data_IF_415773911710
#
_entry.id   IF_415773911710
#
_cell.length_a   1.000
_cell.length_b   1.000
_cell.length_c   1.000
_cell.angle_alpha   90.00
_cell.angle_beta   90.00
_cell.angle_gamma   90.00
#
_symmetry.space_group_name_H-M   'P 1'
#
loop_
_entity.id
_entity.type
_entity.pdbx_description
1 polymer ?
#
# COMPACT_ATOMS: atom_id res chain seq x y z
N UNK A 1 -6.64 8.68 10.21
CA UNK A 1 -7.70 9.41 10.80
C UNK A 1 -8.66 8.58 11.40
N UNK A 2 -9.21 8.73 12.22
CA UNK A 2 -10.43 8.41 13.41
C UNK A 2 -11.79 8.49 12.88
N UNK A 3 -12.61 7.43 12.74
CA UNK A 3 -13.78 7.52 12.23
C UNK A 3 -13.84 7.14 10.82
N UNK A 4 -12.84 6.81 10.02
CA UNK A 4 -12.98 6.50 8.61
C UNK A 4 -13.18 5.26 8.48
N UNK A 5 -12.96 4.34 9.69
CA UNK A 5 -12.68 2.92 9.74
C UNK A 5 -14.26 1.92 9.78
N UNK A 6 -14.47 1.07 9.36
CA UNK A 6 -15.73 0.23 9.58
C UNK A 6 -16.24 -0.72 10.86
N UNK A 7 -16.62 -0.78 11.15
CA UNK A 7 -17.21 -1.89 12.38
C UNK A 7 -17.11 -3.01 11.71
N UNK A 8 -17.01 -4.27 12.55
CA UNK A 8 -16.63 -5.74 12.16
C UNK A 8 -17.75 -6.31 11.44
N UNK A 9 -18.86 -5.37 11.39
CA UNK A 9 -20.03 -5.80 11.27
C UNK A 9 -20.82 -4.08 10.65
N UNK A 10 -21.66 -4.38 9.66
CA UNK A 10 -22.67 -2.99 9.29
C UNK A 10 -23.29 -2.40 10.47
N UNK A 11 -23.55 -1.20 10.80
CA UNK A 11 -24.54 -0.33 11.45
C UNK A 11 -25.07 0.33 10.71
N UNK A 12 -25.97 0.22 10.33
CA UNK A 12 -27.34 1.39 9.78
C UNK A 12 -26.99 1.82 8.80
N UNK A 13 -26.02 1.30 7.93
CA UNK A 13 -25.56 1.81 6.70
C UNK A 13 -24.47 0.74 6.04
N UNK A 14 -25.08 0.20 5.08
CA UNK A 14 -23.57 -1.00 4.39
C UNK A 14 -22.77 0.41 3.09
N UNK A 15 -21.96 0.31 2.93
CA UNK A 15 -21.25 1.02 2.22
C UNK A 15 -20.64 0.56 0.90
N UNK A 16 -19.77 -0.61 0.95
CA UNK A 16 -19.72 -1.42 0.15
C UNK A 16 -19.79 -2.74 -0.06
N UNK A 17 -20.15 -3.69 -1.22
CA UNK A 17 -19.66 -5.03 -1.74
C UNK A 17 -18.91 -6.30 -1.06
N UNK A 18 -19.71 -6.44 -0.26
CA UNK A 18 -18.68 -7.49 0.90
C UNK A 18 -18.29 -6.69 2.00
N UNK A 19 -18.83 -5.96 2.38
CA UNK A 19 -19.30 -5.30 3.92
C UNK A 19 -19.78 -6.48 4.63
N UNK A 20 -19.88 -7.23 5.67
CA UNK A 20 -20.23 -7.46 6.55
C UNK A 20 -21.62 -7.26 7.38
N UNK A 21 -22.79 -7.73 7.23
CA UNK A 21 -23.76 -7.10 7.40
C UNK A 21 -24.42 -8.20 8.95
N UNK A 22 -24.65 -9.76 9.02
CA UNK A 22 -24.41 -10.66 9.53
C UNK A 22 -23.27 -11.60 10.16
N UNK A 23 -23.41 -12.85 11.35
CA UNK A 23 -22.37 -13.56 11.22
C UNK A 23 -23.43 -14.97 12.16
N UNK A 24 -23.01 -15.81 11.73
CA UNK A 24 -23.51 -16.81 12.26
C UNK A 24 -22.60 -17.92 12.54
N UNK A 25 -22.55 -18.60 13.84
CA UNK A 25 -21.48 -19.33 14.32
C UNK A 25 -22.83 -20.80 14.12
N UNK A 26 -21.82 -21.87 13.94
CA UNK A 26 -22.89 -22.96 13.84
C UNK A 26 -21.72 -24.49 14.66
N UNK A 27 -22.22 -25.23 14.81
CA UNK A 27 -21.24 -26.35 14.78
C UNK A 27 -20.71 -27.46 13.64
N UNK A 28 -20.87 -26.76 12.40
CA UNK A 28 -20.10 -26.77 11.26
C UNK A 28 -20.13 -25.94 10.31
N UNK A 29 -19.07 -25.99 9.36
CA UNK A 29 -19.47 -24.93 8.13
C UNK A 29 -21.19 -24.66 7.07
N UNK A 30 -21.24 -26.72 7.35
CA UNK A 30 -22.61 -26.45 6.31
C UNK A 30 -23.25 -25.95 7.44
N UNK A 31 -23.98 -26.19 8.48
CA UNK A 31 -24.97 -26.02 9.05
C UNK A 31 -25.26 -24.25 9.30
N UNK A 32 -23.68 -23.46 9.27
CA UNK A 32 -23.30 -22.53 8.84
C UNK A 32 -24.20 -21.55 7.79
N UNK A 33 -23.46 -21.44 7.12
CA UNK A 33 -23.79 -21.44 5.61
C UNK A 33 -25.73 -21.62 5.04
N UNK A 34 -26.06 -23.05 5.62
CA UNK A 34 -27.79 -23.34 5.83
C UNK A 34 -28.45 -22.05 6.64
N UNK A 35 -28.01 -21.93 7.37
CA UNK A 35 -28.42 -20.79 8.74
C UNK A 35 -27.98 -19.45 7.92
N UNK A 36 -26.88 -18.97 7.30
CA UNK A 36 -27.30 -17.68 6.40
C UNK A 36 -28.03 -17.15 5.55
N UNK A 37 -29.01 -18.42 4.61
CA UNK A 37 -30.04 -18.70 4.02
C UNK A 37 -31.49 -18.22 4.32
N UNK A 38 -31.20 -18.20 5.92
CA UNK A 38 -32.28 -17.80 6.69
C UNK A 38 -32.29 -16.21 6.97
N UNK A 39 -31.10 -15.56 6.71
CA UNK A 39 -31.20 -14.16 7.08
C UNK A 39 -31.72 -13.11 6.05
N UNK A 40 -32.70 -12.55 6.41
CA UNK A 40 -33.57 -11.69 5.12
C UNK A 40 -33.04 -10.47 5.63
N UNK A 41 -32.54 -9.91 4.50
CA UNK A 41 -32.10 -7.83 4.54
C UNK A 41 -32.79 -7.38 3.72
N UNK A 42 -33.52 -6.41 4.11
CA UNK A 42 -34.14 -5.44 3.44
C UNK A 42 -32.97 -4.07 3.55
N UNK A 43 -32.68 -3.43 1.64
CA UNK A 43 -32.00 -2.17 1.65
C UNK A 43 -32.87 -1.35 1.37
N UNK A 44 -32.63 -0.06 2.00
CA UNK A 44 -33.09 1.27 1.41
C UNK A 44 -31.62 1.70 0.55
N UNK A 45 -32.27 1.56 -0.67
CA UNK A 45 -31.13 2.25 -1.74
C UNK A 45 -30.84 3.16 -1.68
N UNK A 46 -30.03 3.95 -1.25
CA UNK A 46 -28.78 4.99 -1.10
C UNK A 46 -27.86 5.57 -2.65
N UNK A 47 -28.02 6.90 -2.76
CA UNK A 47 -27.43 7.55 -3.98
C UNK A 47 -26.15 7.29 -4.03
N UNK A 48 -25.34 6.37 -5.03
CA UNK A 48 -23.54 5.30 -4.68
C UNK A 48 -22.84 6.80 -5.34
N UNK A 49 -21.32 6.57 -4.76
CA UNK A 49 -20.61 7.41 -4.73
C UNK A 49 -19.29 6.93 -4.77
N UNK A 50 -19.28 6.20 -6.90
CA UNK A 50 -18.32 5.49 -7.26
C UNK A 50 -17.17 5.48 -7.98
N UNK A 51 -16.92 6.74 -7.67
CA UNK A 51 -15.57 7.38 -8.04
C UNK A 51 -15.01 8.90 -7.30
N UNK A 52 -13.43 8.91 -7.30
CA UNK A 52 -13.30 9.92 -6.95
C UNK A 52 -14.08 11.46 -7.41
N UNK A 53 -14.52 11.59 -8.40
CA UNK A 53 -14.82 12.65 -8.95
C UNK A 53 -16.33 13.05 -8.55
N UNK A 54 -17.08 12.07 -8.56
CA UNK A 54 -18.07 11.91 -7.88
C UNK A 54 -18.10 12.04 -6.24
N UNK A 55 -17.00 11.65 -5.52
CA UNK A 55 -17.01 11.72 -4.24
C UNK A 55 -16.54 13.49 -3.84
N UNK A 56 -15.75 14.13 -4.93
CA UNK A 56 -15.21 15.12 -4.73
C UNK A 56 -16.02 16.81 -4.60
N UNK A 57 -17.57 16.26 -5.90
CA UNK A 57 -18.41 16.92 -5.89
C UNK A 57 -19.18 17.77 -4.98
N UNK A 58 -19.60 18.64 -4.99
CA UNK A 58 -20.21 19.90 -3.91
C UNK A 58 -21.59 19.06 -3.73
N UNK A 59 -22.35 18.51 -4.38
CA UNK A 59 -23.45 17.89 -4.12
C UNK A 59 -23.34 16.13 -3.89
N UNK A 60 -22.10 15.93 -2.95
CA UNK A 60 -21.98 14.23 -3.11
C UNK A 60 -22.72 14.16 -2.02
N UNK A 61 -23.41 13.05 -2.20
CA UNK A 61 -23.88 12.14 -1.07
C UNK A 61 -22.64 11.65 0.15
N UNK A 62 -23.15 11.80 1.06
CA UNK A 62 -21.74 11.71 1.89
C UNK A 62 -21.99 10.34 3.00
N UNK A 63 -20.77 9.68 2.78
CA UNK A 63 -20.55 8.54 2.97
C UNK A 63 -20.55 7.86 4.54
N UNK A 64 -19.64 9.50 5.42
CA UNK A 64 -19.55 9.65 6.87
C UNK A 64 -20.17 10.91 7.26
N UNK A 65 -21.23 10.58 7.72
CA UNK A 65 -22.32 11.89 8.41
C UNK A 65 -21.29 12.66 8.99
N UNK A 66 -20.68 11.71 9.92
CA UNK A 66 -20.27 12.60 11.37
C UNK A 66 -18.72 12.89 10.58
N UNK A 67 -18.74 12.94 9.53
CA UNK A 67 -17.14 13.90 9.22
C UNK A 67 -17.30 15.06 7.78
N UNK A 68 -18.56 15.36 7.91
CA UNK A 68 -19.25 15.95 6.62
C UNK A 68 -18.57 15.95 5.22
N UNK A 69 -18.04 15.34 4.94
CA UNK A 69 -17.45 15.43 3.39
C UNK A 69 -16.77 13.71 2.68
N UNK A 70 -16.60 13.32 1.70
CA UNK A 70 -15.86 12.36 1.50
C UNK A 70 -14.37 12.35 1.45
N UNK A 71 -14.09 14.03 1.41
CA UNK A 71 -12.22 13.80 1.34
C UNK A 71 -11.48 13.30 2.93
N UNK A 72 -11.29 12.47 3.11
CA UNK A 72 -10.73 11.87 4.13
C UNK A 72 -9.25 12.63 4.71
N UNK A 73 -8.40 13.16 3.67
CA UNK A 73 -7.17 14.03 3.73
C UNK A 73 -6.57 14.70 2.53
N UNK A 74 -6.49 15.74 2.53
CA UNK A 74 -5.59 17.01 1.71
C UNK A 74 -4.58 17.33 2.30
N UNK A 75 -3.52 17.16 1.67
CA UNK A 75 -2.09 17.40 1.98
C UNK A 75 -1.28 18.04 0.89
N UNK A 76 -0.35 18.68 1.73
CA UNK A 76 0.70 19.24 0.35
C UNK A 76 2.11 19.42 1.02
N UNK A 77 3.24 18.62 0.10
CA UNK A 77 4.64 18.87 0.79
C UNK A 77 5.10 19.44 -0.10
N UNK A 78 5.84 20.43 0.14
CA UNK A 78 7.24 21.35 -0.90
C UNK A 78 8.51 21.35 -0.31
N UNK A 79 9.26 21.09 -1.22
CA UNK A 79 10.15 21.27 -1.12
C UNK A 79 11.52 21.91 -2.24
N UNK A 80 12.22 22.76 -2.05
CA UNK A 80 12.77 23.43 -2.91
C UNK A 80 11.94 24.84 -3.44
N UNK A 81 12.30 25.65 -4.30
CA UNK A 81 11.97 26.52 -4.91
C UNK A 81 10.81 25.95 -6.09
N UNK A 82 9.61 25.05 -6.38
CA UNK A 82 9.32 24.15 -7.55
C UNK A 82 9.09 25.46 -8.44
N UNK A 83 8.47 26.33 -8.15
CA UNK A 83 7.49 27.75 -9.22
C UNK A 83 8.63 27.94 -9.76
N UNK A 84 9.82 28.61 -8.84
CA UNK A 84 10.90 28.96 -9.76
C UNK A 84 11.93 27.86 -10.84
N UNK A 85 11.98 26.55 -10.54
CA UNK A 85 12.32 25.61 -11.35
C UNK A 85 11.97 25.21 -12.65
N UNK A 86 10.04 25.68 -12.31
CA UNK A 86 9.45 25.19 -13.34
C UNK A 86 9.13 26.49 -14.24
N UNK A 87 9.51 27.77 -13.97
CA UNK A 87 9.33 28.83 -14.70
C UNK A 87 10.65 29.02 -15.39
N UNK A 88 11.81 28.38 -15.16
CA UNK A 88 13.30 28.51 -15.57
C UNK A 88 13.66 26.97 -16.37
N UNK A 89 12.32 26.01 -16.48
CA UNK A 89 12.54 25.41 -17.20
C UNK A 89 12.88 25.30 -19.18
N UNK A 90 13.61 24.82 -19.64
CA UNK A 90 13.88 24.70 -21.03
C UNK A 90 12.54 23.85 -21.39
N UNK A 91 11.71 22.91 -21.22
CA UNK A 91 11.13 22.16 -21.51
C UNK A 91 9.87 21.42 -19.90
N UNK A 92 8.70 21.69 -19.83
CA UNK A 92 8.07 21.03 -19.36
C UNK A 92 7.66 19.62 -19.69
N UNK A 93 7.69 18.76 -19.05
CA UNK A 93 7.25 17.24 -19.75
C UNK A 93 6.27 16.56 -18.89
N UNK A 94 4.71 16.60 -18.98
CA UNK A 94 4.03 16.43 -17.75
C UNK A 94 2.67 14.89 -18.74
N UNK A 95 2.08 14.10 -17.89
CA UNK A 95 1.56 13.64 -18.63
C UNK A 95 0.22 13.60 -17.31
N UNK A 96 -1.23 12.90 -17.23
CA UNK A 96 -1.86 12.26 -16.52
C UNK A 96 -1.73 10.62 -16.50
N UNK A 97 -1.53 9.78 -15.41
CA UNK A 97 -1.22 8.73 -15.55
C UNK A 97 -2.61 7.79 -14.11
N UNK A 98 -2.65 6.61 -14.13
CA UNK A 98 -3.45 6.11 -13.67
C UNK A 98 -3.02 4.11 -13.34
N UNK A 99 -3.27 4.38 -12.20
CA UNK A 99 -2.87 3.01 -11.23
C UNK A 99 -4.32 2.38 -10.98
N UNK A 100 -5.23 1.50 -11.53
CA UNK A 100 -6.00 1.07 -11.18
C UNK A 100 -5.84 -0.24 -10.21
N UNK A 101 -6.92 -0.22 -9.11
CA UNK A 101 -6.79 -1.30 -8.36
C UNK A 101 -6.73 -2.56 -8.93
N UNK A 102 -5.96 -3.19 -7.65
CA UNK A 102 -5.33 -4.76 -8.18
C UNK A 102 -5.35 -5.46 -6.62
N UNK A 103 -5.73 -6.64 -6.90
CA UNK A 103 -5.59 -7.41 -5.43
C UNK A 103 -4.24 -8.27 -5.38
N UNK A 104 -4.27 -8.51 -3.84
CA UNK A 104 -3.02 -9.09 -3.30
C UNK A 104 -3.86 -10.56 -3.76
N UNK A 105 -3.80 -11.67 -4.67
CA UNK A 105 -4.00 -12.70 -4.77
C UNK A 105 -3.49 -14.11 -4.35
N UNK A 106 -3.10 -14.16 -3.13
CA UNK A 106 -2.55 -15.42 -2.81
C UNK A 106 -3.45 -16.80 -3.21
N UNK A 107 -2.75 -17.77 -3.35
CA UNK A 107 -3.52 -19.13 -3.89
C UNK A 107 -4.25 -19.53 -2.46
N UNK A 108 -3.91 -19.19 -1.18
CA UNK A 108 -4.80 -19.80 0.16
C UNK A 108 -5.23 -17.81 0.33
N UNK A 109 -6.71 -18.59 0.60
CA UNK A 109 -7.39 -17.08 1.10
C UNK A 109 -7.19 -16.78 2.59
N UNK A 110 -8.02 -15.71 3.26
CA UNK A 110 -7.69 -15.52 4.87
C UNK A 110 -8.30 -16.52 5.41
N UNK A 111 -7.43 -17.11 6.65
CA UNK A 111 -8.47 -17.60 7.78
C UNK A 111 -7.96 -17.71 8.84
N UNK A 112 -8.68 -17.93 9.95
CA UNK A 112 -8.18 -17.61 11.44
C UNK A 112 -9.42 -18.72 12.30
N UNK A 113 -8.89 -19.33 13.42
CA UNK A 113 -9.46 -19.67 14.68
C UNK A 113 -9.48 -18.60 15.30
N UNK A 114 -10.64 -18.17 16.70
CA UNK A 114 -10.33 -17.84 17.59
C UNK A 114 -11.16 -18.28 18.78
N UNK A 115 -10.40 -18.21 20.26
CA UNK A 115 -10.94 -18.53 21.20
C UNK A 115 -10.84 -17.59 22.20
N UNK A 116 -11.97 -17.56 22.72
CA UNK A 116 -11.85 -16.18 23.92
C UNK A 116 -11.90 -16.94 25.16
N UNK A 117 -10.86 -16.56 26.03
CA UNK A 117 -11.02 -17.05 27.04
C UNK A 117 -12.08 -16.14 28.20
N UNK A 118 -13.11 -16.73 29.00
CA UNK A 118 -14.17 -16.19 29.98
C UNK A 118 -13.33 -15.84 31.26
N UNK A 119 -12.46 -16.90 31.45
CA UNK A 119 -12.30 -16.59 32.48
C UNK A 119 -10.87 -15.51 32.95
N UNK A 120 -10.14 -15.51 31.88
CA UNK A 120 -9.23 -14.51 31.85
C UNK A 120 -9.52 -13.31 31.06
N UNK A 121 -10.48 -13.47 30.59
CA UNK A 121 -10.55 -12.48 29.36
C UNK A 121 -10.11 -12.01 28.38
N UNK A 122 -9.30 -13.24 27.85
CA UNK A 122 -8.04 -12.92 27.21
C UNK A 122 -8.45 -13.54 25.50
N UNK A 123 -8.38 -13.05 24.46
CA UNK A 123 -8.21 -13.78 23.25
C UNK A 123 -6.86 -14.08 22.71
N UNK A 124 -7.07 -15.30 22.29
CA UNK A 124 -5.88 -16.28 21.34
C UNK A 124 -6.47 -16.56 20.40
N UNK A 125 -5.70 -16.15 18.96
CA UNK A 125 -5.92 -16.22 17.71
C UNK A 125 -4.81 -16.80 16.88
N UNK A 126 -5.28 -18.09 16.48
CA UNK A 126 -4.16 -18.29 15.08
C UNK A 126 -5.20 -18.45 13.40
N UNK A 127 -3.85 -17.83 13.06
CA UNK A 127 -4.05 -17.81 11.24
C UNK A 127 -3.17 -17.69 10.94
N UNK A 128 -3.64 -16.84 9.42
CA UNK A 128 -3.02 -16.32 8.46
C UNK A 128 -3.08 -15.05 8.52
N UNK A 129 -1.55 -14.54 9.25
CA UNK A 129 -1.65 -13.26 9.74
C UNK A 129 -0.25 -12.50 9.01
N UNK A 130 -0.63 -11.66 8.29
CA UNK A 130 0.66 -10.97 7.90
C UNK A 130 1.55 -10.34 8.77
N UNK A 131 1.21 -9.64 9.31
CA UNK A 131 1.49 -8.76 10.17
C UNK A 131 1.42 -9.21 12.06
N UNK A 132 1.69 -10.25 12.97
CA UNK A 132 0.99 -10.51 14.05
C UNK A 132 0.92 -9.71 14.95
N UNK A 133 2.25 -9.02 15.30
CA UNK A 133 2.39 -7.81 16.15
C UNK A 133 0.97 -6.96 16.53
N UNK A 134 0.93 -6.11 14.80
CA UNK A 134 0.25 -5.25 14.99
C UNK A 134 -1.44 -6.14 14.66
N UNK A 135 -1.45 -6.93 14.23
CA UNK A 135 -3.05 -7.57 14.94
C UNK A 135 -3.42 -7.29 15.93
N UNK A 136 -2.49 -8.26 16.98
CA UNK A 136 -2.57 -8.44 18.37
C UNK A 136 -2.78 -6.50 18.76
N UNK A 137 -2.03 -5.98 18.45
CA UNK A 137 -2.37 -4.65 19.20
C UNK A 137 -4.11 -3.70 18.62
N UNK A 138 -3.91 -4.14 16.99
CA UNK A 138 -5.47 -3.80 17.03
C UNK A 138 -6.47 -4.41 17.22
N UNK A 139 -6.43 -6.01 17.59
CA UNK A 139 -7.30 -6.08 18.12
C UNK A 139 -7.73 -6.32 19.52
N UNK A 140 -6.34 -5.98 20.57
CA UNK A 140 -6.77 -5.50 22.00
C UNK A 140 -7.08 -3.62 21.93
N UNK A 141 -7.18 -2.81 21.15
CA UNK A 141 -7.65 -1.51 20.82
C UNK A 141 -9.16 -1.56 20.53
N UNK A 142 -9.23 -2.75 19.48
CA UNK A 142 -10.55 -3.14 19.11
C UNK A 142 -11.95 -3.55 19.91
N UNK A 143 -11.23 -4.39 20.26
CA UNK A 143 -12.07 -5.24 21.53
C UNK A 143 -11.89 -4.57 22.89
N UNK A 144 -11.22 -3.22 23.14
CA UNK A 144 -11.00 -2.88 24.88
C UNK A 144 -10.24 -4.11 25.50
N UNK A 145 -9.13 -4.38 25.28
CA UNK A 145 -8.43 -5.11 26.04
C UNK A 145 -7.36 -4.73 26.10
N UNK A 146 -6.24 -5.09 27.56
CA UNK A 146 -4.94 -5.10 27.34
C UNK A 146 -4.42 -5.75 26.59
N UNK A 147 -3.21 -5.16 25.76
CA UNK A 147 -2.34 -5.79 24.76
C UNK A 147 -1.60 -7.02 25.44
N UNK A 148 -1.43 -7.03 26.08
CA UNK A 148 -0.92 -9.08 27.15
C UNK A 148 -2.14 -9.32 26.98
N UNK A 149 -3.51 -9.82 26.70
CA UNK A 149 -4.34 -10.16 26.81
C UNK A 149 -4.84 -10.66 25.52
N UNK A 150 -4.45 -10.06 24.37
CA UNK A 150 -4.74 -10.54 22.59
C UNK A 150 -2.93 -11.36 23.06
N UNK A 151 -3.31 -12.23 22.28
CA UNK A 151 -2.26 -13.32 21.53
C UNK A 151 -2.89 -13.70 20.09
N UNK A 152 -1.91 -13.37 19.06
CA UNK A 152 -1.95 -13.58 17.67
C UNK A 152 -0.73 -14.77 17.50
N UNK A 153 -0.91 -15.80 16.97
CA UNK A 153 -0.28 -16.86 16.66
C UNK A 153 -0.21 -17.19 15.60
N UNK A 154 0.60 -16.83 14.35
CA UNK A 154 0.85 -17.05 12.89
C UNK A 154 0.98 -18.14 12.82
N UNK A 155 0.12 -18.88 11.73
CA UNK A 155 0.43 -19.81 10.98
C UNK A 155 1.16 -19.76 9.78
N UNK A 156 1.93 -21.13 8.82
CA UNK A 156 2.49 -20.70 7.81
C UNK A 156 1.27 -20.25 6.91
N UNK A 157 1.99 -19.43 5.82
CA UNK A 157 1.33 -19.27 4.94
C UNK A 157 1.22 -19.27 3.40
N UNK A 158 0.27 -19.50 2.83
CA UNK A 158 0.15 -19.71 1.51
C UNK A 158 -0.15 -18.67 0.74
N UNK A 159 1.41 -17.72 1.08
CA UNK A 159 1.53 -16.37 0.53
C UNK A 159 0.47 -15.10 1.24
N UNK A 160 0.42 -13.95 0.88
CA UNK A 160 -0.09 -12.96 2.03
C UNK A 160 -0.03 -11.84 0.81
N UNK A 161 1.37 -11.23 0.15
CA UNK A 161 1.18 -10.01 -0.85
C UNK A 161 1.40 -8.71 -0.07
N UNK A 162 1.17 -8.56 1.42
CA UNK A 162 -0.28 -7.41 1.74
C UNK A 162 -1.67 -7.70 2.15
N UNK A 163 -2.19 -8.53 1.50
CA UNK A 163 -3.82 -9.03 1.70
C UNK A 163 -4.13 -9.22 2.83
N UNK A 164 -3.48 -9.73 3.66
CA UNK A 164 -3.64 -10.45 5.42
C UNK A 164 -2.95 -9.58 6.41
N UNK A 165 -2.98 -8.31 5.72
CA UNK A 165 -2.39 -7.41 6.52
C UNK A 165 -3.84 -6.62 7.88
N UNK A 166 -4.75 -6.53 6.79
CA UNK A 166 -5.59 -5.95 7.48
C UNK A 166 -7.03 -6.93 8.63
N UNK A 167 -7.70 -6.09 9.03
CA UNK A 167 -8.89 -6.92 9.81
C UNK A 167 -10.05 -7.68 9.03
N UNK A 168 -10.32 -8.56 8.97
CA UNK A 168 -11.12 -9.62 8.19
C UNK A 168 -11.70 -10.34 8.92
N UNK A 169 -12.53 -10.92 8.85
CA UNK A 169 -13.24 -11.98 9.96
C UNK A 169 -13.03 -12.30 11.36
N UNK A 170 -11.55 -12.08 11.76
CA UNK A 170 -11.07 -11.87 13.25
C UNK A 170 -12.04 -11.25 14.59
N UNK A 171 -12.17 -10.12 13.76
CA UNK A 171 -13.07 -9.52 15.05
C UNK A 171 -14.37 -10.30 15.21
N UNK A 172 -15.02 -10.58 14.20
CA UNK A 172 -16.29 -11.48 14.21
C UNK A 172 -16.32 -12.98 14.86
N UNK A 173 -15.19 -13.57 14.17
CA UNK A 173 -14.27 -15.02 15.24
C UNK A 173 -14.68 -14.85 16.12
N UNK A 174 -13.81 -13.76 16.91
CA UNK A 174 -13.71 -13.49 18.13
C UNK A 174 -14.85 -13.17 19.07
N UNK A 175 -15.52 -12.44 18.52
CA UNK A 175 -16.79 -12.34 19.32
C UNK A 175 -18.09 -13.12 19.60
N UNK A 176 -17.65 -13.96 18.70
CA UNK A 176 -18.77 -15.22 18.23
C UNK A 176 -18.30 -16.14 19.19
N UNK A 177 -16.64 -16.19 19.24
CA UNK A 177 -16.48 -16.84 20.40
C UNK A 177 -16.69 -16.70 21.45
N UNK A 178 -17.05 -15.37 22.06
CA UNK A 178 -17.16 -15.02 23.55
C UNK A 178 -18.59 -15.25 23.24
N UNK A 179 -19.43 -14.84 22.57
CA UNK A 179 -20.98 -15.36 22.95
C UNK A 179 -21.08 -16.80 22.77
N UNK A 180 -20.51 -17.95 22.35
CA UNK A 180 -20.43 -19.22 22.74
C UNK A 180 -19.98 -19.42 23.68
N UNK A 181 -19.35 -18.59 24.74
CA UNK A 181 -18.88 -19.37 25.97
C UNK A 181 -17.68 -19.83 26.15
N UNK A 182 -16.71 -19.06 24.80
CA UNK A 182 -15.24 -19.17 25.09
C UNK A 182 -15.25 -20.84 23.74
N UNK A 183 -15.91 -20.85 23.37
CA UNK A 183 -15.86 -22.39 22.06
C UNK A 183 -15.27 -21.61 21.05
N UNK A 184 -14.02 -22.52 20.46
CA UNK A 184 -13.22 -21.75 19.21
C UNK A 184 -13.97 -21.75 17.96
N UNK A 185 -13.62 -20.75 17.43
CA UNK A 185 -14.91 -20.06 16.24
C UNK A 185 -13.71 -20.23 15.04
N UNK A 186 -13.82 -20.67 14.01
CA UNK A 186 -12.93 -20.91 12.96
C UNK A 186 -14.16 -20.09 11.85
N UNK A 187 -12.89 -19.45 11.03
CA UNK A 187 -13.60 -18.86 10.10
C UNK A 187 -12.63 -18.60 8.93
N UNK A 188 -13.16 -18.92 7.91
CA UNK A 188 -11.94 -18.79 6.34
C UNK A 188 -12.85 -18.29 5.16
N UNK A 189 -12.09 -17.52 4.69
CA UNK A 189 -12.90 -16.10 3.36
C UNK A 189 -12.53 -17.75 2.38
N UNK A 190 -14.21 -17.59 1.43
CA UNK A 190 -13.93 -17.96 0.34
C UNK A 190 -13.00 -16.88 -0.44
N UNK A 191 -13.32 -17.43 -1.95
CA UNK A 191 -12.55 -16.41 -2.79
C UNK A 191 -13.27 -14.91 -3.15
N UNK A 192 -14.08 -14.94 -3.13
CA UNK A 192 -15.39 -13.45 -3.54
C UNK A 192 -15.23 -12.89 -1.99
N UNK A 193 -15.44 -13.51 -0.91
CA UNK A 193 -14.97 -12.74 0.10
C UNK A 193 -13.84 -12.33 0.26
N UNK A 194 -12.69 -13.10 0.03
CA UNK A 194 -11.27 -12.27 -0.18
C UNK A 194 -11.38 -10.88 -0.33
N UNK A 195 -11.86 -11.13 -2.15
CA UNK A 195 -11.40 -10.40 -3.33
C UNK A 195 -12.55 -8.96 -2.55
N UNK A 196 -13.71 -9.17 -2.14
CA UNK A 196 -14.75 -7.88 -1.94
C UNK A 196 -14.68 -7.56 -0.21
N UNK A 197 -14.45 -8.53 0.80
CA UNK A 197 -14.84 -7.81 2.45
C UNK A 197 -13.53 -7.03 2.45
N UNK A 198 -12.84 -6.77 1.85
CA UNK A 198 -11.56 -5.01 2.12
C UNK A 198 -10.53 -5.76 2.71
N UNK A 199 -9.31 -4.98 2.67
CA UNK A 199 -7.80 -5.15 2.00
C UNK A 199 -7.36 -5.91 1.39
N UNK A 200 -7.88 -6.59 0.62
CA UNK A 200 -7.52 -8.00 -0.95
C UNK A 200 -7.28 -6.95 -1.66
N UNK A 201 -8.02 -5.89 -1.48
CA UNK A 201 -7.16 -4.92 -2.91
C UNK A 201 -6.70 -3.47 -2.63
N UNK A 202 -5.49 -3.25 -3.76
CA UNK A 202 -4.76 -1.95 -3.52
C UNK A 202 -5.52 -0.79 -3.49
N UNK A 203 -4.52 0.12 -4.05
CA UNK A 203 -5.24 1.68 -4.55
C UNK A 203 -5.90 1.76 -5.89
N UNK A 204 -6.78 2.71 -6.22
CA UNK A 204 -7.19 3.25 -7.73
C UNK A 204 -5.93 5.02 -7.48
N UNK A 205 -5.49 5.19 -7.52
CA UNK A 205 -4.55 6.54 -7.75
C UNK A 205 -4.90 7.20 -9.46
N UNK A 206 -5.06 8.09 -9.40
CA UNK A 206 -5.07 9.03 -10.29
C UNK A 206 -3.81 10.25 -10.21
N UNK A 207 -2.82 9.98 -10.64
CA UNK A 207 -1.71 11.06 -10.78
C UNK A 207 -1.82 12.34 -12.18
N UNK A 208 -1.44 13.35 -11.74
CA UNK A 208 -0.66 14.37 -12.24
C UNK A 208 0.48 14.66 -12.12
N UNK A 209 1.14 14.67 -13.01
CA UNK A 209 2.57 14.53 -12.81
C UNK A 209 3.31 15.74 -13.80
N UNK A 210 4.34 16.43 -13.30
CA UNK A 210 5.64 16.64 -14.79
C UNK A 210 7.05 16.60 -13.89
N UNK A 211 7.94 17.10 -14.69
CA UNK A 211 9.05 17.35 -14.86
C UNK A 211 9.28 18.68 -15.46
N UNK A 212 10.14 19.63 -14.64
CA UNK A 212 11.34 20.59 -15.18
C UNK A 212 12.59 20.22 -15.50
N UNK A 213 12.79 19.92 -16.97
CA UNK A 213 13.72 19.46 -17.69
C UNK A 213 14.64 20.81 -18.43
N UNK A 214 15.98 20.85 -18.24
CA UNK A 214 16.74 21.77 -19.22
C UNK A 214 16.74 21.02 -20.05
N UNK A 215 17.02 22.14 -21.53
CA UNK A 215 18.00 21.38 -22.98
C UNK A 215 18.92 20.32 -22.90
N UNK A 216 19.88 20.64 -21.83
CA UNK A 216 20.99 19.87 -21.70
C UNK A 216 20.17 18.17 -21.25
N UNK A 217 19.40 17.88 -20.56
CA UNK A 217 18.50 16.90 -20.02
C UNK A 217 18.70 16.82 -18.73
N UNK A 218 19.14 18.00 -17.87
CA UNK A 218 19.04 18.31 -16.49
C UNK A 218 17.78 18.08 -16.10
N UNK A 219 16.85 17.38 -14.88
CA UNK A 219 15.89 17.27 -14.56
C UNK A 219 15.96 18.45 -13.09
N UNK A 220 15.37 19.27 -13.32
CA UNK A 220 15.54 19.93 -11.61
C UNK A 220 14.37 19.98 -10.92
N UNK A 221 13.26 19.75 -11.50
CA UNK A 221 12.03 19.43 -10.44
C UNK A 221 10.88 18.63 -10.96
N UNK A 222 10.50 18.21 -9.89
CA UNK A 222 9.32 16.91 -10.02
C UNK A 222 7.95 17.04 -9.05
N UNK A 223 7.37 17.49 -9.74
CA UNK A 223 5.67 17.93 -8.86
C UNK A 223 4.50 17.07 -9.66
N UNK A 224 3.88 16.57 -8.31
CA UNK A 224 2.92 15.13 -8.46
C UNK A 224 1.85 16.04 -7.61
N UNK A 225 0.28 15.72 -8.25
CA UNK A 225 -0.87 15.57 -7.57
C UNK A 225 -1.31 14.63 -7.91
N UNK A 226 -1.37 13.70 -6.88
CA UNK A 226 -2.42 12.31 -6.49
C UNK A 226 -4.01 12.52 -6.13
N UNK A 227 -4.80 11.85 -6.49
CA UNK A 227 -6.13 11.54 -5.82
C UNK A 227 -6.07 10.58 -5.93
N UNK A 228 -5.85 9.83 -4.75
CA UNK A 228 -6.31 8.12 -4.38
C UNK A 228 -7.80 7.53 -3.72
N UNK A 229 -8.04 7.08 -4.49
CA UNK A 229 -9.65 6.32 -3.86
C UNK A 229 -9.18 5.45 -2.89
N UNK A 230 -9.70 5.76 -1.16
CA UNK A 230 -9.68 4.98 -0.26
C UNK A 230 -10.88 3.40 -0.19
N UNK A 231 -11.79 4.07 -0.70
CA UNK A 231 -12.45 2.93 -1.02
C UNK A 231 -13.35 3.34 0.18
N UNK A 232 -14.34 2.63 1.08
CA UNK A 232 -15.09 2.97 1.94
C UNK A 232 -14.64 2.95 3.13
N UNK A 233 -13.71 3.41 3.69
CA UNK A 233 -12.79 3.19 4.89
C UNK A 233 -11.86 3.81 4.39
N UNK A 234 -10.98 4.71 5.80
CA UNK A 234 -9.22 4.85 5.89
C UNK A 234 -8.67 4.09 7.21
N UNK A 235 -8.79 3.07 6.71
CA UNK A 235 -8.40 1.85 8.16
C UNK A 235 -6.90 2.19 7.64
N UNK A 236 -6.18 3.32 8.83
CA UNK A 236 -4.51 3.14 8.89
C UNK A 236 -3.56 3.04 7.96
N UNK A 237 -3.98 1.65 7.30
CA UNK A 237 -3.34 1.14 6.18
C UNK A 237 -2.93 1.66 5.19
N UNK A 238 -4.42 2.22 4.61
CA UNK A 238 -4.17 2.94 3.12
C UNK A 238 -3.95 3.97 3.03
N UNK A 239 -4.00 5.16 4.13
CA UNK A 239 -3.16 6.62 4.65
C UNK A 239 -1.86 6.38 4.06
N UNK A 240 -0.97 5.30 4.49
CA UNK A 240 0.02 5.12 5.25
C UNK A 240 0.95 5.44 4.09
N UNK A 241 0.32 4.02 2.50
CA UNK A 241 0.71 3.84 1.82
C UNK A 241 0.75 4.95 0.37
N UNK A 242 0.61 6.07 0.94
CA UNK A 242 0.64 7.30 0.44
C UNK A 242 1.48 8.33 0.45
N UNK A 243 2.20 8.05 1.70
CA UNK A 243 3.45 8.57 2.56
C UNK A 243 4.53 7.77 2.14
N UNK A 244 4.21 6.69 2.22
CA UNK A 244 6.03 5.60 2.09
C UNK A 244 6.93 6.17 0.81
N UNK A 245 6.29 6.43 -0.39
CA UNK A 245 6.79 7.13 -1.62
C UNK A 245 7.95 8.25 -1.35
N UNK A 246 7.52 9.56 -0.24
CA UNK A 246 8.32 10.32 0.16
C UNK A 246 9.52 9.91 0.49
N UNK A 247 9.92 8.44 1.15
CA UNK A 247 11.09 8.17 1.65
C UNK A 247 12.44 7.57 0.07
N UNK A 248 11.89 8.02 -0.93
CA UNK A 248 12.42 7.46 -1.99
C UNK A 248 12.05 8.48 -3.44
N UNK A 249 11.26 9.63 -3.06
CA UNK A 249 10.82 10.60 -4.05
C UNK A 249 10.68 10.74 -5.04
N UNK A 250 12.18 11.34 -5.12
CA UNK A 250 13.00 11.55 -6.45
C UNK A 250 13.46 10.37 -6.94
N UNK A 251 13.57 8.59 -6.41
CA UNK A 251 13.94 8.20 -7.21
C UNK A 251 15.49 8.41 -6.59
N UNK A 252 16.40 7.43 -7.78
CA UNK A 252 17.60 7.83 -7.56
C UNK A 252 18.53 9.16 -8.68
N UNK A 253 17.67 10.24 -8.16
CA UNK A 253 18.09 10.90 -9.69
C UNK A 253 18.27 12.48 -8.57
N UNK A 254 18.85 13.21 -8.76
CA UNK A 254 19.37 14.72 -8.64
C UNK A 254 18.36 15.72 -8.81
N UNK A 255 17.12 15.32 -8.17
CA UNK A 255 16.12 16.67 -8.65
C UNK A 255 16.37 17.46 -7.43
N UNK A 256 16.27 18.77 -7.73
CA UNK A 256 16.81 19.97 -7.11
C UNK A 256 15.37 20.37 -6.14
N UNK A 257 14.32 20.45 -6.47
CA UNK A 257 12.80 20.99 -5.97
C UNK A 257 12.10 19.78 -6.67
N UNK A 258 11.07 19.57 -5.23
CA UNK A 258 9.62 18.74 -5.52
C UNK A 258 8.23 19.13 -4.83
N UNK A 259 7.34 18.63 -5.48
CA UNK A 259 5.97 18.89 -4.71
C UNK A 259 5.31 17.67 -4.98
N UNK A 260 4.88 17.70 -4.17
CA UNK A 260 3.20 16.24 -3.75
C UNK A 260 2.24 16.88 -2.82
N UNK A 261 1.33 17.19 -3.75
CA UNK A 261 -0.36 17.52 -3.37
C UNK A 261 -0.81 15.90 -3.54
N UNK A 262 -1.37 15.52 -2.40
CA UNK A 262 -2.38 14.24 -2.14
C UNK A 262 -3.31 14.54 -1.81
N UNK A 263 -4.67 13.94 -2.44
CA UNK A 263 -6.18 14.15 -1.75
C UNK A 263 -6.55 12.74 -1.64
N UNK A 264 -6.98 12.40 -0.31
CA UNK A 264 -7.66 10.86 -0.58
C UNK A 264 -8.98 11.02 -0.17
N UNK A 265 -9.84 10.04 -0.99
CA UNK A 265 -11.40 10.21 -0.90
C UNK A 265 -11.95 8.96 -0.21
N UNK A 266 -13.01 8.78 0.15
CA UNK A 266 -13.82 8.06 0.48
C UNK A 266 -14.98 7.91 -1.03
N UNK A 267 -15.02 5.53 -1.10
CA UNK A 267 -15.75 5.78 -2.56
C UNK A 267 -16.80 4.57 -1.98
N UNK A 268 -17.68 3.92 -2.28
CA UNK A 268 -18.44 3.16 -2.12
C UNK A 268 -17.89 1.81 -2.52
N UNK A 269 -16.85 1.68 -2.94
CA UNK A 269 -15.46 0.38 -3.18
C UNK A 269 -15.12 0.01 -1.64
N UNK A 270 -14.66 -1.70 -2.00
CA UNK A 270 -14.27 -1.67 -0.80
C UNK A 270 -12.68 -0.87 -0.14
N UNK A 271 -12.60 -1.01 0.98
CA UNK A 271 -11.51 -0.33 1.33
C UNK A 271 -10.44 -1.11 0.85
N UNK A 272 -8.81 -0.07 0.78
CA UNK A 272 -8.02 -0.68 0.40
C UNK A 272 -6.87 -0.84 1.30
N UNK A 273 -6.41 -2.16 1.03
CA UNK A 273 -5.04 -2.89 2.37
C UNK A 273 -3.69 -2.53 1.49
N UNK A 274 -2.53 -3.30 2.32
CA UNK A 274 -1.12 -3.50 1.50
C UNK A 274 -1.42 -3.98 0.48
N UNK A 275 -0.25 -3.76 -0.07
CA UNK A 275 0.01 -4.45 -1.53
C UNK A 275 1.42 -3.91 -2.08
N UNK A 276 2.21 -5.33 -2.42
CA UNK A 276 3.33 -5.71 -2.63
C UNK A 276 3.93 -4.51 -3.03
N UNK A 277 5.21 -3.97 -2.63
CA UNK A 277 5.72 -2.57 -2.46
C UNK A 277 5.09 -1.18 -2.02
N UNK A 278 3.68 -1.41 -1.56
CA UNK A 278 2.59 -0.59 -0.61
C UNK A 278 3.09 1.02 -0.83
N UNK A 279 2.62 1.58 -1.92
CA UNK A 279 2.94 2.85 -2.80
C UNK A 279 3.88 3.42 -3.35
N UNK A 280 4.92 3.08 -3.27
CA UNK A 280 5.98 3.24 -4.03
C UNK A 280 5.91 2.67 -5.67
N UNK A 281 5.77 1.72 -6.02
CA UNK A 281 5.20 0.92 -7.13
C UNK A 281 4.37 2.12 -8.41
N UNK A 282 3.06 2.68 -7.83
CA UNK A 282 2.68 3.28 -8.72
C UNK A 282 3.11 5.19 -9.25
N UNK A 283 4.05 5.25 -8.22
CA UNK A 283 5.10 6.66 -8.00
C UNK A 283 5.93 6.40 -9.05
N UNK A 284 7.12 5.36 -8.96
CA UNK A 284 7.87 4.47 -10.11
C UNK A 284 7.46 4.87 -11.23
N UNK A 285 6.14 4.22 -11.32
CA UNK A 285 5.26 4.29 -12.57
C UNK A 285 5.24 5.62 -13.28
N UNK A 286 5.04 6.76 -12.56
CA UNK A 286 4.90 7.86 -13.02
C UNK A 286 6.24 8.63 -12.98
N UNK A 287 7.25 8.70 -12.53
CA UNK A 287 8.46 9.23 -12.48
C UNK A 287 9.58 8.66 -13.84
N UNK A 288 9.45 6.96 -13.66
CA UNK A 288 9.99 6.36 -14.81
C UNK A 288 9.39 6.75 -15.97
N UNK A 289 8.25 7.15 -16.38
CA UNK A 289 7.37 7.02 -17.42
C UNK A 289 7.45 8.59 -17.87
N UNK A 290 7.90 9.81 -16.98
CA UNK A 290 7.76 10.84 -17.41
C UNK A 290 9.13 11.25 -18.04
N UNK A 291 10.90 10.05 -17.24
CA UNK A 291 11.68 10.05 -17.69
C UNK A 291 12.01 9.34 -19.09
N UNK A 292 11.58 8.53 -19.51
CA UNK A 292 11.22 8.59 -20.81
C UNK A 292 10.41 9.78 -21.83
N UNK A 293 9.82 10.28 -21.44
CA UNK A 293 8.89 11.24 -22.04
C UNK A 293 9.42 12.10 -22.33
N UNK A 294 10.21 12.44 -21.09
CA UNK A 294 11.52 13.57 -21.36
C UNK A 294 12.66 13.06 -22.23
N UNK A 295 13.07 12.10 -22.30
CA UNK A 295 14.41 11.35 -23.06
C UNK A 295 13.43 11.69 -24.40
N UNK A 296 12.27 11.21 -24.89
CA UNK A 296 11.99 11.47 -26.29
C UNK A 296 11.38 12.58 -26.57
N UNK A 297 10.99 13.33 -25.80
CA UNK A 297 10.86 14.80 -25.95
C UNK A 297 12.40 15.79 -26.74
N UNK A 298 13.53 15.40 -26.06
CA UNK A 298 14.78 15.67 -26.17
C UNK A 298 15.59 15.27 -27.50
N UNK A 299 14.65 14.15 -27.95
CA UNK A 299 15.67 13.03 -28.84
C UNK A 299 16.67 12.72 -28.43
N UNK A 300 17.10 12.14 -27.06
CA UNK A 300 17.77 11.34 -25.93
C UNK A 300 17.56 10.06 -25.63
N UNK A 301 18.78 9.21 -25.79
CA UNK A 301 18.49 7.81 -25.66
C UNK A 301 18.05 8.03 -24.14
N UNK A 302 17.12 7.24 -23.42
CA UNK A 302 16.56 7.01 -22.10
C UNK A 302 17.38 6.53 -21.03
N UNK A 303 18.27 5.86 -21.51
CA UNK A 303 19.86 5.07 -20.39
C UNK A 303 20.71 6.39 -19.98
N UNK A 304 21.13 7.09 -21.16
CA UNK A 304 21.62 8.33 -20.94
C UNK A 304 21.06 9.63 -20.15
N UNK A 305 19.62 10.02 -20.56
CA UNK A 305 18.80 10.67 -19.50
C UNK A 305 18.89 10.30 -18.31
N UNK A 306 18.99 9.02 -17.76
CA UNK A 306 18.87 8.79 -16.65
C UNK A 306 20.47 8.79 -16.09
N UNK A 307 21.45 8.43 -16.90
CA UNK A 307 22.39 8.44 -15.96
C UNK A 307 23.06 10.10 -15.88
N UNK A 308 22.47 10.86 -16.88
CA UNK A 308 22.69 12.39 -16.67
C UNK A 308 22.60 12.75 -15.12
N UNK A 309 21.03 12.30 -14.80
CA UNK A 309 20.41 12.77 -13.68
C UNK A 309 20.99 11.73 -11.78
N UNK A 310 21.64 10.80 -12.46
CA UNK A 310 21.90 9.77 -10.75
C UNK A 310 22.50 10.68 -10.08
N UNK A 311 22.35 10.23 -8.79
CA UNK A 311 23.40 10.44 -8.02
C UNK A 311 24.75 9.80 -8.34
N UNK A 312 25.55 10.82 -8.16
CA UNK A 312 27.19 9.65 -8.35
C UNK A 312 27.58 9.48 -6.91
N UNK A 313 28.60 8.43 -6.91
CA UNK A 313 28.81 7.49 -5.86
C UNK A 313 29.65 8.60 -4.88
N UNK A 314 30.11 9.53 -5.55
CA UNK A 314 30.81 10.84 -4.66
C UNK A 314 30.36 11.75 -3.95
N UNK A 315 28.88 11.37 -4.30
CA UNK A 315 27.78 12.36 -3.56
C UNK A 315 27.25 11.86 -2.29
N UNK A 316 27.30 10.34 -1.95
CA UNK A 316 26.95 9.75 -0.93
C UNK A 316 27.53 10.49 0.37
N UNK A 317 26.93 10.36 1.66
CA UNK A 317 25.58 10.53 2.07
C UNK A 317 24.74 11.74 1.10
N UNK A 318 23.68 11.46 0.32
CA UNK A 318 22.93 12.07 0.02
C UNK A 318 21.65 12.35 0.66
N UNK A 319 20.96 13.59 0.91
CA UNK A 319 19.32 13.90 1.47
C UNK A 319 18.76 14.11 -0.35
N UNK A 320 17.95 13.30 -0.33
CA UNK A 320 16.78 13.94 -1.37
C UNK A 320 16.16 15.26 -0.27
N UNK A 321 15.52 15.97 -1.75
CA UNK A 321 14.66 17.25 -1.23
C UNK A 321 13.83 16.42 0.06
N UNK A 322 13.01 15.25 -0.22
CA UNK A 322 11.82 14.64 0.81
C UNK A 322 12.06 14.93 1.84
N UNK A 323 13.63 14.74 2.67
CA UNK A 323 14.88 14.81 3.98
C UNK A 323 15.02 13.37 4.11
N UNK A 324 14.41 12.37 3.49
CA UNK A 324 15.38 10.87 3.85
C UNK A 324 17.08 11.26 2.62
N UNK A 325 17.66 10.73 4.06
CA UNK A 325 19.26 10.19 3.58
C UNK A 325 19.64 8.33 3.08
N UNK A 326 20.13 8.90 1.75
CA UNK A 326 20.65 7.57 1.26
C UNK A 326 22.24 7.16 1.79
N UNK A 327 22.23 6.27 1.89
CA UNK A 327 23.61 6.24 2.69
C UNK A 327 24.95 5.68 1.43
N UNK A 328 24.67 5.17 0.48
CA UNK A 328 25.74 4.67 -0.43
C UNK A 328 24.69 4.32 -1.22
N UNK A 329 25.40 4.23 -3.02
CA UNK A 329 25.07 3.76 -4.45
C UNK A 329 25.65 3.84 -5.54
N UNK A 330 25.95 3.26 -6.26
CA UNK A 330 26.16 2.88 -7.53
C UNK A 330 25.37 3.07 -8.72
N UNK A 331 24.08 3.78 -8.59
CA UNK A 331 23.58 3.62 -9.85
C UNK A 331 23.95 3.66 -11.53
N UNK A 332 24.86 4.82 -11.81
CA UNK A 332 25.63 4.35 -12.95
C UNK A 332 25.95 3.14 -13.28
N UNK A 333 26.66 2.28 -12.40
CA UNK A 333 27.56 0.82 -12.44
C UNK A 333 26.60 -0.20 -12.54
N UNK A 334 25.60 -0.06 -11.95
CA UNK A 334 23.92 -1.12 -12.35
C UNK A 334 23.53 -0.78 -13.49
N UNK A 335 23.24 0.32 -14.14
CA UNK A 335 22.88 0.75 -15.68
C UNK A 335 23.73 -0.39 -16.62
N UNK A 336 25.09 0.49 -16.23
CA UNK A 336 26.21 0.02 -17.24
C UNK A 336 26.04 -1.71 -17.71
N UNK A 337 25.61 -2.56 -16.34
CA UNK A 337 25.77 -3.81 -16.15
C UNK A 337 24.69 -4.22 -16.75
N UNK A 338 23.35 -3.79 -16.69
CA UNK A 338 22.33 -4.02 -17.31
C UNK A 338 22.37 -4.03 -18.29
N UNK A 339 22.15 -3.11 -18.84
CA UNK A 339 22.71 -2.31 -20.62
C UNK A 339 23.65 -3.55 -21.06
N UNK A 340 24.79 -4.08 -20.49
CA UNK A 340 25.63 -5.21 -21.09
C UNK A 340 25.11 -6.20 -20.75
N UNK A 341 24.66 -6.61 -19.81
CA UNK A 341 24.06 -8.38 -19.89
C UNK A 341 22.89 -8.47 -21.27
N UNK A 342 21.84 -7.05 -21.37
CA UNK A 342 20.71 -7.21 -21.96
C UNK A 342 21.39 -7.16 -23.53
N UNK A 343 22.63 -6.89 -24.07
CA UNK A 343 22.98 -6.04 -25.23
C UNK A 343 21.82 -5.23 -25.18
N UNK A 344 21.55 -3.68 -24.90
CA UNK A 344 21.02 -2.97 -25.11
C UNK A 344 21.11 -2.14 -26.30
N UNK A 345 22.45 -2.03 -27.03
CA UNK A 345 22.66 -1.59 -28.48
C UNK A 345 21.96 -2.44 -29.05
N UNK A 346 22.02 -3.49 -29.31
CA UNK A 346 21.38 -4.43 -30.24
C UNK A 346 19.88 -4.65 -30.09
N UNK A 347 19.43 -4.91 -29.29
CA UNK A 347 17.84 -4.00 -28.92
C UNK A 347 17.60 -3.12 -29.80
N UNK A 348 18.13 -1.80 -28.92
CA UNK A 348 17.63 -0.30 -30.18
C UNK A 348 17.97 -0.49 -31.73
N UNK A 349 18.86 -1.12 -31.92
CA UNK A 349 18.92 -1.45 -33.11
C UNK A 349 17.83 -2.04 -34.09
N UNK A 350 17.72 -3.23 -33.04
CA UNK A 350 15.98 -4.34 -33.41
C UNK A 350 15.26 -3.35 -33.31
N UNK A 351 14.88 -2.48 -32.63
CA UNK A 351 13.18 -1.65 -32.57
C UNK A 351 13.22 -0.82 -33.43
N UNK A 352 14.84 -0.37 -33.97
CA UNK A 352 15.04 0.18 -35.45
C UNK A 352 14.60 -0.30 -36.78
N UNK A 353 15.15 -1.29 -37.09
CA UNK A 353 14.63 -2.21 -38.23
C UNK A 353 13.49 -2.58 -37.86
N UNK A 354 13.23 -3.12 -36.81
CA UNK A 354 11.37 -3.42 -36.42
C UNK A 354 10.58 -2.44 -36.94
N UNK A 355 10.67 -1.27 -36.52
CA UNK A 355 9.83 0.12 -37.11
C UNK A 355 10.03 0.09 -38.27
N UNK A 356 10.59 0.05 -39.23
CA UNK A 356 11.16 0.12 -41.20
C UNK A 356 10.55 -1.13 -41.34
N UNK A 357 9.96 -2.15 -40.74
CA UNK A 357 9.14 -3.48 -40.91
C UNK A 357 7.90 -3.17 -41.02
N UNK A 358 7.67 -2.08 -40.39
CA UNK A 358 5.78 -1.84 -39.99
C UNK A 358 5.54 -2.70 -37.76
N UNK A 359 7.03 -3.50 -37.13
CA UNK A 359 7.01 -4.04 -36.35
C UNK A 359 7.07 -3.07 -35.31
N UNK A 360 6.05 -2.95 -34.01
CA UNK A 360 6.86 -2.06 -32.96
C UNK A 360 7.24 -3.15 -31.69
N UNK A 361 8.28 -2.38 -31.74
CA UNK A 361 9.20 -3.84 -30.67
C UNK A 361 9.16 -2.15 -29.53
N UNK A 362 8.85 -2.78 -28.24
CA UNK A 362 9.23 -1.60 -26.81
C UNK A 362 10.19 -2.24 -25.86
N UNK A 363 10.57 -1.23 -26.02
CA UNK A 363 12.06 -1.16 -24.42
C UNK A 363 12.01 -0.24 -23.69
N UNK A 364 11.79 -0.54 -22.42
CA UNK A 364 12.21 0.07 -20.90
C UNK A 364 12.55 -0.43 -20.03
N UNK A 365 13.55 1.03 -19.57
CA UNK A 365 14.85 1.29 -18.85
C UNK A 365 14.09 1.79 -17.50
N UNK A 366 14.24 1.45 -16.48
CA UNK A 366 13.82 2.06 -15.16
C UNK A 366 15.14 2.12 -14.37
N UNK A 367 15.21 2.74 -13.14
CA UNK A 367 15.71 3.00 -12.13
C UNK A 367 15.20 3.03 -10.69
N UNK A 368 14.93 2.55 -10.06
CA UNK A 368 14.09 2.43 -8.83
C UNK A 368 14.90 2.45 -7.63
N UNK A 369 14.38 3.15 -6.71
CA UNK A 369 15.14 3.07 -5.15
C UNK A 369 13.90 2.73 -4.28
N UNK A 370 13.83 1.32 -3.77
CA UNK A 370 12.82 0.94 -3.06
C UNK A 370 13.13 1.30 -1.69
N UNK A 371 12.16 1.81 -0.78
CA UNK A 371 12.27 2.27 0.87
C UNK A 371 11.69 0.58 1.89
N UNK A 372 13.04 -0.10 1.25
CA UNK A 372 12.27 -1.52 2.26
C UNK A 372 12.06 -1.70 3.48
N UNK A 373 12.75 -0.74 4.03
CA UNK A 373 12.19 -0.25 5.89
C UNK A 373 11.31 1.28 6.26
N UNK A 374 10.67 1.06 6.82
CA UNK A 374 10.12 2.10 7.76
C UNK A 374 10.79 3.39 8.40
N UNK A 375 11.63 4.41 8.04
CA UNK A 375 12.24 5.03 8.99
C UNK A 375 11.66 5.75 9.58
N UNK A 376 11.33 5.82 10.78
CA UNK A 376 10.04 6.55 11.62
C UNK A 376 10.77 7.85 11.72
N UNK A 377 12.66 8.15 11.39
CA UNK A 377 12.69 9.95 12.07
C UNK A 377 11.96 10.14 10.46
N UNK A 378 12.88 9.72 9.15
CA UNK A 378 12.35 10.58 8.28
C UNK A 378 10.78 10.50 7.59
N UNK A 379 9.72 9.42 8.14
CA UNK A 379 8.51 9.61 8.30
C UNK A 379 7.94 10.87 8.51
N UNK A 380 8.64 11.12 10.27
CA UNK A 380 8.20 12.48 11.19
C UNK A 380 8.70 13.49 10.51
N UNK A 381 9.73 13.53 10.04
CA UNK A 381 9.70 14.92 9.06
C UNK A 381 8.95 15.64 8.52
N UNK A 382 8.45 14.16 7.66
CA UNK A 382 7.20 14.68 7.16
C UNK A 382 5.84 14.64 7.50
N UNK A 383 5.18 14.58 9.14
CA UNK A 383 4.28 14.29 9.85
C UNK A 383 3.63 13.29 9.55
N UNK A 384 4.28 12.45 9.48
CA UNK A 384 3.75 10.76 9.55
C UNK A 384 4.44 10.50 10.74
N UNK A 385 3.22 10.05 12.01
CA UNK A 385 3.86 10.04 13.20
C UNK A 385 3.40 8.31 13.54
N UNK A 386 3.89 7.72 14.16
CA UNK A 386 3.28 6.51 14.74
C UNK A 386 3.91 5.27 14.35
N UNK A 387 5.04 5.19 13.24
CA UNK A 387 5.14 3.94 12.15
C UNK A 387 6.34 3.42 12.80
N UNK A 388 6.73 3.25 13.60
CA UNK A 388 8.23 2.53 13.95
C UNK A 388 7.50 1.29 14.42
N UNK A 389 8.32 0.04 14.06
CA UNK A 389 8.54 -0.96 14.54
C UNK A 389 9.67 -1.27 15.07
N UNK A 390 9.62 -1.72 16.28
CA UNK A 390 10.86 -2.13 17.16
C UNK A 390 10.76 -3.39 16.41
N UNK A 391 11.95 -3.83 15.89
CA UNK A 391 12.42 -5.64 16.25
C UNK A 391 12.81 -5.88 16.96
N UNK A 392 12.96 -6.79 17.15
CA UNK A 392 13.81 -7.85 18.18
C UNK A 392 13.51 -9.62 18.40
N UNK A 393 14.48 -9.98 18.63
CA UNK A 393 14.87 -11.26 19.02
C UNK A 393 14.97 -11.76 20.55
N UNK A 394 14.29 -12.96 20.94
CA UNK A 394 14.77 -13.70 22.26
C UNK A 394 15.00 -14.88 21.76
N UNK A 395 16.71 -14.87 22.42
CA UNK A 395 17.17 -16.43 22.60
C UNK A 395 17.51 -16.92 23.56
N UNK A 396 17.02 -17.97 23.55
CA UNK A 396 17.18 -18.46 25.53
C UNK A 396 17.72 -19.88 25.01
N UNK A 397 18.86 -20.84 26.01
CA UNK A 397 18.69 -22.14 26.29
C UNK A 397 18.01 -22.81 27.37
N UNK A 398 17.72 -23.87 27.13
CA UNK A 398 17.28 -24.66 28.23
C UNK A 398 18.54 -24.97 28.98
N UNK A 399 18.50 -26.27 29.72
CA UNK A 399 19.25 -27.31 30.74
C UNK A 399 20.04 -27.80 29.94
N UNK A 400 19.33 -28.40 28.90
CA UNK A 400 20.01 -29.45 27.64
C UNK A 400 20.72 -29.35 27.27
N UNK A 401 20.88 -27.71 26.96
CA UNK A 401 21.14 -26.74 25.72
C UNK A 401 20.56 -26.79 24.29
N UNK A 402 19.52 -26.81 24.16
CA UNK A 402 18.63 -26.70 23.27
C UNK A 402 18.50 -25.12 23.16
N UNK A 403 18.60 -24.72 21.80
CA UNK A 403 18.23 -23.22 21.80
C UNK A 403 16.98 -23.08 21.41
N UNK A 404 16.46 -21.72 21.84
CA UNK A 404 15.31 -21.01 20.97
C UNK A 404 15.48 -20.14 20.60
N UNK A 405 14.74 -19.73 19.33
CA UNK A 405 14.77 -17.81 18.89
C UNK A 405 13.50 -18.27 18.50
N UNK A 406 12.98 -16.73 19.46
CA UNK A 406 11.48 -16.06 18.91
C UNK A 406 12.01 -14.94 18.09
N UNK A 407 11.54 -14.62 17.15
CA UNK A 407 11.49 -13.66 16.39
C UNK A 407 9.84 -12.75 16.02
N UNK A 408 9.90 -11.58 15.57
CA UNK A 408 8.69 -10.93 15.13
C UNK A 408 8.08 -10.86 14.09
N UNK A 409 8.65 -11.65 13.05
CA UNK A 409 8.29 -11.86 11.92
C UNK A 409 7.91 -13.18 11.53
N UNK A 410 6.80 -13.81 10.82
CA UNK A 410 6.57 -15.02 10.39
C UNK A 410 6.62 -15.08 8.92
N UNK A 411 6.41 -16.01 8.18
CA UNK A 411 6.91 -17.33 6.94
C UNK A 411 6.02 -16.86 6.53
N UNK A 412 5.77 -15.98 4.77
CA UNK A 412 4.36 -15.91 3.94
C UNK A 412 4.90 -16.13 2.76
N UNK A 413 5.51 -17.01 3.00
CA UNK A 413 6.55 -17.90 1.27
C UNK A 413 7.76 -17.21 0.37
N UNK A 414 8.36 -15.92 1.26
CA UNK A 414 9.12 -15.27 0.95
C UNK A 414 10.69 -16.05 1.01
N UNK A 415 10.89 -17.42 1.62
CA UNK A 415 11.63 -17.95 1.79
C UNK A 415 12.79 -17.44 3.31
N UNK A 416 12.17 -16.57 3.97
CA UNK A 416 13.27 -16.31 5.24
C UNK A 416 13.24 -17.76 6.35
#
# INVERSE_FOLDING_TARGET
>A
PKGWGGYCIAVDKVRFVGEPVAAVAAVSRYVAEDALELIEVEYDVLKPVPTPAVAMAADAPILFEERGGNVIQSRVYNWGDVDRVFAEADHVVGNTFRWNRVGANPTETFGCICQWDTVDNALTCYGSYGTPRFWAMGRAMALNLPTNKVKVIPQPQGGAFGGKGGPRGTDIAALLSRKAGGRPVKYIEDRMEYLLAGFGQSWDRHYDAALAVKADGTVTGFRVRLIDDQGAGAEGWGTISVAKPLAAFTGSYRIEAARYDTVLVATNRAPTGPYRGYGPPPHFLVLESLMDMAARKLGMDPAELRRRNYIRPDQFPYTIPSGNEYDSGNYEAVLDKILALSDYRGLRESQARGRAEGRLIGIGVVSTVEPGVFDWNAYATVGVQGIGVPEGAKVAFDMLGNLTVVVGFNLQGQGQ
#
